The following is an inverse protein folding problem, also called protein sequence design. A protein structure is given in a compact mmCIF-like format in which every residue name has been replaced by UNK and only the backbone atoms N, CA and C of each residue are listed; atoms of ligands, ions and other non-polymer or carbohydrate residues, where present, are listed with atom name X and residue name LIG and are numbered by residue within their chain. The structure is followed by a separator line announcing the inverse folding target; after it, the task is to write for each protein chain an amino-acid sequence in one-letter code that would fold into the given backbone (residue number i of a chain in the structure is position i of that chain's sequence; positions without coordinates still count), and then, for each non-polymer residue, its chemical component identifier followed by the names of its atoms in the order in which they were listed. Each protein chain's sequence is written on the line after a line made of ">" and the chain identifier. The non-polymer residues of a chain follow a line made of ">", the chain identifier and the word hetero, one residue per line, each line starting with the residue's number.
data_IF_043672833044
#
_entry.id   IF_043672833044
#
_cell.length_a   1.000
_cell.length_b   1.000
_cell.length_c   1.000
_cell.angle_alpha   90.00
_cell.angle_beta   90.00
_cell.angle_gamma   90.00
#
_symmetry.space_group_name_H-M   'P 1'
#
loop_
_entity.id
_entity.type
_entity.pdbx_description
1 polymer ?
#
# COMPACT_ATOMS: atom_id res chain seq x y z
N UNK A 1 17.40 -15.20 25.78
CA UNK A 1 17.67 -14.53 24.28
C UNK A 1 18.62 -13.33 24.35
N UNK A 2 19.17 -13.33 23.56
CA UNK A 2 20.18 -11.99 23.32
C UNK A 2 19.20 -11.60 21.98
N UNK A 3 18.84 -10.52 22.11
CA UNK A 3 18.46 -9.41 21.16
C UNK A 3 19.55 -8.63 20.30
N UNK A 4 19.29 -8.80 19.25
CA UNK A 4 20.41 -8.27 18.56
C UNK A 4 20.72 -6.87 18.43
N UNK A 5 21.16 -5.92 18.42
CA UNK A 5 21.26 -4.56 18.90
C UNK A 5 20.65 -3.76 17.46
N UNK A 6 19.83 -3.15 17.63
CA UNK A 6 18.85 -2.21 16.78
C UNK A 6 20.04 -1.31 16.02
N UNK A 7 20.30 -2.49 14.85
CA UNK A 7 21.25 -1.93 13.46
C UNK A 7 19.91 -0.80 12.82
N UNK A 8 20.21 0.53 13.04
CA UNK A 8 19.78 1.78 12.19
C UNK A 8 20.31 1.54 10.43
N UNK A 9 18.88 1.26 9.54
CA UNK A 9 19.08 1.30 8.20
C UNK A 9 19.35 2.81 7.77
N UNK A 10 20.73 3.17 7.66
CA UNK A 10 21.39 4.25 6.99
C UNK A 10 21.14 4.39 5.87
N UNK A 11 20.28 3.66 4.89
CA UNK A 11 20.33 3.55 3.48
C UNK A 11 19.34 3.07 2.75
N UNK A 12 18.07 3.46 1.89
CA UNK A 12 18.49 5.33 1.17
C UNK A 12 18.43 6.40 2.20
N UNK A 13 19.06 7.49 1.90
CA UNK A 13 18.51 8.45 2.14
C UNK A 13 17.42 9.00 1.52
N UNK A 14 16.64 10.37 2.01
CA UNK A 14 15.59 10.75 1.29
C UNK A 14 16.47 12.14 0.38
N UNK A 15 15.87 12.26 -0.56
CA UNK A 15 16.81 13.79 -1.68
C UNK A 15 16.05 15.03 -1.09
N UNK A 16 14.95 14.92 -0.32
CA UNK A 16 14.51 16.08 0.01
C UNK A 16 14.36 15.99 1.82
N UNK A 17 13.86 17.20 2.55
CA UNK A 17 13.15 17.07 3.74
C UNK A 17 11.70 17.06 3.77
N UNK A 18 11.07 16.48 2.91
CA UNK A 18 9.38 16.14 2.99
C UNK A 18 9.43 14.79 2.39
N UNK A 19 10.43 13.66 1.93
CA UNK A 19 10.13 12.39 1.06
C UNK A 19 10.06 11.04 2.26
N UNK A 20 10.40 11.70 3.61
CA UNK A 20 10.47 10.42 4.25
C UNK A 20 8.85 9.66 4.43
N UNK A 21 7.99 10.60 4.80
CA UNK A 21 6.41 9.06 4.15
C UNK A 21 6.57 8.52 2.91
N UNK A 22 6.93 8.97 2.01
CA UNK A 22 6.98 8.15 0.83
C UNK A 22 8.32 7.18 0.68
N UNK A 23 9.16 7.32 1.04
CA UNK A 23 10.57 6.58 1.19
C UNK A 23 9.89 5.24 2.90
N UNK A 24 9.59 5.37 3.58
CA UNK A 24 8.81 4.58 4.86
C UNK A 24 8.60 3.33 3.90
N UNK A 25 7.15 4.12 3.07
CA UNK A 25 6.39 2.90 2.54
C UNK A 25 6.81 2.04 1.63
N UNK A 26 7.93 2.96 0.72
CA UNK A 26 8.62 2.10 0.02
C UNK A 26 9.32 0.94 0.39
N UNK A 27 10.28 1.61 1.52
CA UNK A 27 10.87 0.67 2.33
C UNK A 27 10.16 -0.62 2.97
N UNK A 28 9.10 -0.25 3.49
CA UNK A 28 7.99 -1.39 3.70
C UNK A 28 7.40 -2.47 2.83
N UNK A 29 7.48 -1.59 2.03
CA UNK A 29 6.52 -2.58 0.45
C UNK A 29 8.21 -3.26 0.03
N UNK A 30 9.54 -2.95 0.24
CA UNK A 30 10.47 -3.46 -0.26
C UNK A 30 10.82 -5.00 0.82
N UNK A 31 10.76 -4.64 1.78
CA UNK A 31 10.81 -5.35 2.99
C UNK A 31 10.06 -6.84 2.93
N UNK A 32 8.62 -6.56 2.98
CA UNK A 32 7.59 -7.10 2.47
C UNK A 32 7.35 -8.14 1.37
N UNK A 33 8.24 -7.55 0.10
CA UNK A 33 8.74 -8.76 -1.36
C UNK A 33 9.76 -9.06 -1.22
N UNK A 34 10.31 -9.08 -0.25
CA UNK A 34 12.07 -9.66 -0.19
C UNK A 34 13.14 -9.06 -1.12
N UNK A 35 12.69 -7.57 -1.71
CA UNK A 35 13.08 -7.13 -2.26
C UNK A 35 14.50 -5.97 -2.10
N UNK A 36 15.29 -6.53 -1.45
CA UNK A 36 16.46 -6.13 -0.66
C UNK A 36 17.25 -4.75 -1.73
N UNK A 37 16.95 -4.83 -2.77
CA UNK A 37 18.27 -4.11 -3.53
C UNK A 37 17.68 -2.94 -2.91
N UNK A 38 16.99 -1.68 -2.66
CA UNK A 38 16.54 -0.49 -2.52
C UNK A 38 17.59 -0.06 -0.66
N UNK A 39 17.89 -0.58 -0.36
CA UNK A 39 18.88 -0.74 0.67
C UNK A 39 20.19 -0.08 0.06
N UNK A 40 21.02 -0.32 -0.68
CA UNK A 40 21.94 0.32 -1.17
C UNK A 40 21.72 1.28 -2.89
N UNK A 41 20.63 1.57 -2.79
CA UNK A 41 20.53 2.51 -3.95
C UNK A 41 20.08 3.93 -3.74
N UNK A 42 20.30 4.95 -4.72
CA UNK A 42 20.63 6.32 -4.60
C UNK A 42 19.65 6.38 -4.62
N UNK A 43 19.05 7.63 -3.77
CA UNK A 43 17.14 7.71 -4.20
C UNK A 43 17.22 9.40 -4.82
N UNK A 44 16.78 9.58 -6.13
CA UNK A 44 16.82 10.91 -6.59
C UNK A 44 15.53 11.15 -6.20
N UNK A 45 15.06 12.93 -7.03
CA UNK A 45 13.64 13.57 -6.58
C UNK A 45 12.83 13.07 -7.83
N UNK A 46 13.23 12.67 -8.77
CA UNK A 46 12.68 11.88 -9.85
C UNK A 46 11.78 10.58 -9.26
N UNK A 47 13.00 9.58 -8.55
CA UNK A 47 12.25 8.11 -7.89
C UNK A 47 11.21 8.29 -6.95
N UNK A 48 11.42 9.81 -6.11
CA UNK A 48 10.23 10.08 -5.06
C UNK A 48 8.94 10.26 -5.92
N UNK A 49 9.40 10.95 -7.25
CA UNK A 49 7.93 11.38 -7.94
C UNK A 49 7.23 10.20 -8.41
N UNK A 50 7.90 9.31 -8.90
CA UNK A 50 7.20 8.16 -9.17
C UNK A 50 6.75 7.29 -7.91
N UNK A 51 7.74 6.56 -6.96
CA UNK A 51 7.13 6.52 -5.85
C UNK A 51 5.71 7.16 -5.90
N UNK A 52 5.98 8.26 -5.12
CA UNK A 52 4.56 8.31 -4.26
C UNK A 52 3.09 8.60 -5.71
N UNK A 53 3.70 8.57 -7.32
CA UNK A 53 2.60 8.25 -8.25
C UNK A 53 2.09 7.02 -7.81
N UNK A 54 2.87 5.89 -8.00
CA UNK A 54 2.49 4.33 -7.41
C UNK A 54 2.10 4.48 -5.95
N UNK A 55 1.96 5.23 -5.26
CA UNK A 55 1.01 4.63 -4.21
C UNK A 55 -0.35 5.36 -3.94
N UNK A 56 -0.45 6.85 -4.71
CA UNK A 56 -1.55 7.04 -5.09
C UNK A 56 -2.23 6.51 -6.22
N UNK A 57 -1.98 5.72 -7.29
CA UNK A 57 -2.50 4.76 -7.97
C UNK A 57 -2.74 3.79 -6.93
N UNK A 58 -2.41 2.93 -6.11
CA UNK A 58 -2.60 2.14 -5.34
C UNK A 58 -3.78 2.86 -4.33
N UNK A 59 -3.56 3.47 -4.05
CA UNK A 59 -4.86 4.10 -2.98
C UNK A 59 -6.12 4.19 -3.77
N UNK A 60 -6.01 4.70 -4.90
CA UNK A 60 -7.02 5.18 -5.76
C UNK A 60 -7.43 3.81 -5.86
N UNK A 61 -6.95 2.33 -6.82
CA UNK A 61 -7.35 1.60 -6.77
C UNK A 61 -8.32 0.77 -5.63
N UNK A 62 -7.22 0.51 -4.95
CA UNK A 62 -7.67 0.00 -3.29
C UNK A 62 -8.95 0.49 -2.94
N UNK A 63 -9.25 1.90 -3.30
CA UNK A 63 -10.51 2.51 -2.93
C UNK A 63 -11.47 2.33 -3.72
N UNK A 64 -11.35 2.34 -5.04
CA UNK A 64 -12.71 1.51 -6.82
C UNK A 64 -12.95 0.12 -5.95
N UNK A 65 -11.64 -0.34 -5.61
CA UNK A 65 -12.11 -1.80 -5.69
C UNK A 65 -13.56 -2.13 -4.59
N UNK A 66 -12.96 -1.07 -3.15
CA UNK A 66 -13.85 -1.49 -2.00
C UNK A 66 -15.30 -1.01 -2.41
N UNK A 67 -15.46 0.01 -3.35
CA UNK A 67 -16.38 0.72 -3.57
C UNK A 67 -16.99 -0.91 -4.25
N UNK A 68 -16.82 -0.49 -5.37
CA UNK A 68 -17.06 -1.75 -6.30
C UNK A 68 -17.80 -3.21 -5.64
N UNK A 69 -17.20 -3.71 -4.48
CA UNK A 69 -17.08 -4.99 -3.76
C UNK A 69 -18.71 -4.58 -2.54
N UNK A 70 -19.03 -3.13 -2.26
CA UNK A 70 -19.99 -2.68 -1.42
C UNK A 70 -21.15 -2.67 -2.33
N UNK A 71 -20.80 -2.39 -3.34
CA UNK A 71 -22.08 -2.50 -4.50
C UNK A 71 -22.78 -3.89 -4.14
N UNK A 72 -21.52 -4.47 -4.64
CA UNK A 72 -21.81 -6.11 -5.40
C UNK A 72 -22.63 -6.99 -4.11
N UNK A 73 -22.03 -6.24 -3.07
CA UNK A 73 -22.39 -6.88 -1.83
C UNK A 73 -24.38 -6.38 -1.11
N UNK A 74 -24.55 -4.97 -1.78
CA UNK A 74 -25.42 -4.32 -1.61
C UNK A 74 -26.74 -4.87 -2.37
N UNK A 75 -26.19 -5.99 -3.61
CA UNK A 75 -27.44 -6.41 -4.67
C UNK A 75 -27.60 -7.43 -3.87
N UNK A 76 -26.53 -8.43 -3.67
CA UNK A 76 -26.59 -9.48 -2.87
C UNK A 76 -27.57 -9.38 -1.93
N UNK A 77 -27.33 -8.78 -1.02
CA UNK A 77 -28.69 -8.44 0.44
C UNK A 77 -30.24 -8.09 -0.39
N UNK A 78 -29.89 -7.50 -1.35
CA UNK A 78 -31.34 -7.15 -2.13
C UNK A 78 -31.97 -8.17 -2.72
N UNK A 79 -30.89 -9.26 -3.56
CA UNK A 79 -31.48 -10.38 -4.11
C UNK A 79 -31.75 -11.45 -2.63
N UNK A 80 -31.01 -11.69 -1.83
CA UNK A 80 -31.56 -12.45 -0.64
C UNK A 80 -32.79 -11.94 -0.09
N UNK A 81 -32.98 -10.72 0.24
CA UNK A 81 -34.41 -9.95 0.36
C UNK A 81 -35.74 -10.80 -0.12
N UNK A 82 -35.40 -10.42 -1.41
CA UNK A 82 -36.09 -10.67 -2.73
C UNK A 82 -36.53 -12.44 -2.29
N UNK A 83 -36.18 -12.93 -2.77
CA UNK A 83 -36.30 -14.77 -2.75
C UNK A 83 -36.81 -14.62 -1.20
N UNK A 84 -36.57 -14.26 0.06
CA UNK A 84 -36.74 -14.77 1.08
C UNK A 84 -38.65 -14.03 1.43
N UNK A 85 -39.01 -13.10 0.96
CA UNK A 85 -40.25 -12.43 0.01
C UNK A 85 -40.97 -13.52 -0.40
N UNK A 86 -40.33 -13.90 -1.52
CA UNK A 86 -41.26 -15.00 -2.37
C UNK A 86 -41.53 -16.52 -1.92
N UNK A 87 -40.40 -16.58 -0.71
CA UNK A 87 -40.70 -18.24 -0.30
C UNK A 87 -41.38 -17.93 0.87
N UNK A 88 -42.31 -16.88 1.26
CA UNK A 88 -43.21 -16.81 2.71
C UNK A 88 -44.49 -16.83 1.79
#
# INVERSE_FOLDING_TARGET
>A
MVVDPIEWIGSPEQPDATSCGVMIVALAYNFITWKLDLQNCTIYKNDVKAMRLIMLWVIVHCSLERTLFNVDAAKVDNIHQKLQAELK
#
